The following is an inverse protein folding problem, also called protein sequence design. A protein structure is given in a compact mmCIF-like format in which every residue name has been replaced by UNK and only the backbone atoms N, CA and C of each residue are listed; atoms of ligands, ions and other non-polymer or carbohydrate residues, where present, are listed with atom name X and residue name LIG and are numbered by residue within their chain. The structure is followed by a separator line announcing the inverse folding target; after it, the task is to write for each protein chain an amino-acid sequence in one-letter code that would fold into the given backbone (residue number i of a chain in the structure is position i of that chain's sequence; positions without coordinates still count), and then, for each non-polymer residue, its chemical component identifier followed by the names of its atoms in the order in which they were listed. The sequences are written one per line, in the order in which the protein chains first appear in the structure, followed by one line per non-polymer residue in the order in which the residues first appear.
data_IF_213314551787
#
_entry.id   IF_213314551787
#
_cell.length_a   1.000
_cell.length_b   1.000
_cell.length_c   1.000
_cell.angle_alpha   90.00
_cell.angle_beta   90.00
_cell.angle_gamma   90.00
#
_symmetry.space_group_name_H-M   'P 1'
#
loop_
_entity.id
_entity.type
_entity.pdbx_description
1 polymer ?
#
# COMPACT_ATOMS: atom_id res chain seq x y z
N UNK A 1 -44.05 -21.98 45.27
CA UNK A 1 -44.21 -20.97 45.64
C UNK A 1 -42.29 -20.80 45.47
N UNK A 2 -41.48 -20.33 44.41
CA UNK A 2 -40.17 -20.08 43.70
C UNK A 2 -39.68 -19.68 45.59
N UNK A 3 -38.60 -20.43 45.97
CA UNK A 3 -38.08 -20.30 47.02
C UNK A 3 -36.99 -18.79 46.72
N UNK A 4 -37.10 -17.58 47.88
CA UNK A 4 -36.59 -16.63 47.43
C UNK A 4 -34.61 -16.34 47.90
N UNK A 5 -34.96 -17.47 49.02
CA UNK A 5 -33.33 -17.52 49.30
C UNK A 5 -32.70 -18.30 48.12
N UNK A 6 -32.95 -19.23 47.11
CA UNK A 6 -32.67 -20.17 46.28
C UNK A 6 -32.43 -18.90 44.96
N UNK A 7 -33.03 -17.89 44.77
CA UNK A 7 -32.90 -16.93 43.77
C UNK A 7 -31.77 -15.88 44.33
N UNK A 8 -31.73 -15.44 45.84
CA UNK A 8 -30.30 -14.68 46.41
C UNK A 8 -29.37 -15.09 45.99
N UNK A 9 -28.81 -16.77 46.70
CA UNK A 9 -27.91 -17.45 46.38
C UNK A 9 -27.55 -17.77 44.48
N UNK A 10 -27.83 -17.72 44.17
CA UNK A 10 -28.44 -17.98 42.39
C UNK A 10 -27.17 -16.77 41.91
N UNK A 11 -28.31 -15.51 42.35
CA UNK A 11 -27.36 -14.17 42.31
C UNK A 11 -26.40 -13.77 42.60
N UNK A 12 -26.39 -14.07 43.51
CA UNK A 12 -24.59 -14.31 43.92
C UNK A 12 -23.73 -14.95 43.49
N UNK A 13 -23.83 -16.09 43.08
CA UNK A 13 -22.73 -16.72 43.05
C UNK A 13 -22.70 -16.21 41.34
N UNK A 14 -23.65 -15.74 40.35
CA UNK A 14 -23.67 -15.52 39.30
C UNK A 14 -22.87 -13.94 39.25
N UNK A 15 -23.11 -12.92 39.69
CA UNK A 15 -22.43 -11.80 40.95
C UNK A 15 -20.72 -11.90 40.76
N UNK A 16 -20.44 -13.07 41.47
CA UNK A 16 -19.24 -13.29 41.79
C UNK A 16 -18.56 -14.00 40.26
N UNK A 17 -18.95 -14.90 39.88
CA UNK A 17 -18.70 -15.47 38.63
C UNK A 17 -18.32 -14.31 37.38
N UNK A 18 -19.41 -13.67 37.65
CA UNK A 18 -18.99 -12.39 36.66
C UNK A 18 -17.60 -11.31 37.08
N UNK A 19 -17.75 -11.01 38.09
CA UNK A 19 -16.93 -10.36 38.75
C UNK A 19 -15.09 -10.83 38.14
N UNK A 20 -14.96 -12.64 38.60
CA UNK A 20 -14.20 -13.34 38.23
C UNK A 20 -13.70 -12.73 36.43
N UNK A 21 -14.77 -13.41 36.20
CA UNK A 21 -14.73 -13.37 34.68
C UNK A 21 -13.54 -11.86 34.23
N UNK A 22 -14.61 -10.44 34.67
CA UNK A 22 -14.00 -9.38 34.47
C UNK A 22 -12.72 -8.95 35.16
N UNK A 23 -12.21 -9.62 36.26
CA UNK A 23 -10.96 -9.11 36.45
C UNK A 23 -9.88 -10.19 35.58
N UNK A 24 -10.48 -11.45 35.13
CA UNK A 24 -9.25 -12.08 34.22
C UNK A 24 -9.36 -11.59 33.02
N UNK A 25 -10.23 -11.33 32.42
CA UNK A 25 -10.57 -9.79 31.53
C UNK A 25 -9.49 -8.81 31.44
N UNK A 26 -9.24 -8.17 32.42
CA UNK A 26 -8.53 -6.89 32.93
C UNK A 26 -6.70 -7.30 32.45
N UNK A 27 -7.02 -8.43 33.71
CA UNK A 27 -5.35 -8.96 33.71
C UNK A 27 -5.34 -9.69 32.35
N UNK A 28 -5.61 -10.25 31.37
CA UNK A 28 -5.30 -10.29 29.94
C UNK A 28 -5.21 -9.04 29.35
N UNK A 29 -6.17 -8.03 29.18
CA UNK A 29 -5.81 -6.95 28.51
C UNK A 29 -4.40 -6.33 29.07
N UNK A 30 -3.98 -6.28 30.44
CA UNK A 30 -3.13 -5.65 30.94
C UNK A 30 -1.64 -6.34 30.76
N UNK A 31 -1.77 -7.44 30.72
CA UNK A 31 -0.60 -8.43 30.24
C UNK A 31 -0.32 -8.21 28.45
N UNK A 32 -1.22 -8.10 27.65
CA UNK A 32 -1.33 -7.57 26.36
C UNK A 32 -0.71 -6.26 26.28
N UNK A 33 -1.41 -5.02 27.11
CA UNK A 33 -1.02 -3.89 27.10
C UNK A 33 0.73 -4.06 27.22
N UNK A 34 1.08 -4.37 28.37
CA UNK A 34 2.27 -4.56 28.71
C UNK A 34 3.42 -5.07 28.21
N UNK A 35 3.22 -5.95 27.61
CA UNK A 35 4.00 -6.83 26.26
C UNK A 35 4.11 -6.14 25.30
N UNK A 36 3.12 -4.78 25.13
CA UNK A 36 3.02 -4.20 23.79
C UNK A 36 3.69 -2.50 24.04
N UNK A 37 3.74 -2.40 24.98
CA UNK A 37 4.06 -1.19 25.77
C UNK A 37 6.05 -1.88 25.75
N UNK A 38 5.88 -2.78 26.35
CA UNK A 38 7.30 -3.30 26.68
C UNK A 38 8.49 -3.68 25.10
N UNK A 39 7.36 -4.52 24.21
CA UNK A 39 8.03 -4.21 23.33
C UNK A 39 8.08 -2.51 22.29
N UNK A 40 7.45 -2.10 22.48
CA UNK A 40 7.08 -0.81 21.95
C UNK A 40 8.68 0.41 22.67
N UNK A 41 9.00 0.41 24.30
CA UNK A 41 10.18 0.89 24.02
C UNK A 41 11.48 0.24 24.21
N UNK A 42 11.17 -0.98 23.93
CA UNK A 42 12.52 -1.92 23.23
C UNK A 42 12.84 -1.48 21.92
N UNK A 43 12.27 -1.43 21.15
CA UNK A 43 12.10 -1.30 20.01
C UNK A 43 12.83 0.61 20.04
N UNK A 44 11.90 1.76 20.10
CA UNK A 44 12.42 3.04 20.25
C UNK A 44 13.84 3.16 20.50
N UNK A 45 14.49 2.40 21.55
CA UNK A 45 15.65 2.03 21.86
C UNK A 45 16.42 1.45 21.23
N UNK A 46 16.22 1.05 19.86
CA UNK A 46 17.03 0.06 19.73
C UNK A 46 17.09 0.47 17.97
N UNK A 47 16.28 1.43 17.10
CA UNK A 47 15.77 1.43 15.99
C UNK A 47 16.85 2.66 15.45
N UNK A 48 17.32 2.49 14.48
CA UNK A 48 17.72 3.08 13.55
C UNK A 48 16.77 3.87 12.82
N UNK A 49 16.88 4.88 13.30
CA UNK A 49 15.10 6.53 12.51
C UNK A 49 15.84 6.38 10.62
N UNK A 50 15.30 5.69 9.57
CA UNK A 50 14.96 6.14 8.23
C UNK A 50 15.64 7.57 8.45
N UNK A 51 17.13 7.89 8.03
CA UNK A 51 17.10 9.37 8.05
C UNK A 51 16.84 9.89 6.32
N UNK A 52 16.40 10.80 6.40
CA UNK A 52 16.29 11.88 5.05
C UNK A 52 17.22 11.40 4.03
N UNK A 53 18.42 11.33 4.77
CA UNK A 53 19.85 11.18 3.70
C UNK A 53 19.51 9.48 3.12
N UNK A 54 18.55 9.02 3.72
CA UNK A 54 18.46 7.38 2.63
C UNK A 54 17.36 7.14 1.89
N UNK A 55 16.81 8.32 1.97
CA UNK A 55 15.94 8.84 0.92
C UNK A 55 16.34 9.97 -0.36
N UNK A 56 17.61 10.88 -0.01
CA UNK A 56 17.78 11.26 -0.88
C UNK A 56 18.96 9.91 -2.15
N UNK A 57 19.53 9.01 -1.71
CA UNK A 57 20.27 8.25 -2.03
C UNK A 57 19.36 7.35 -3.33
N UNK A 58 17.93 7.73 -3.56
CA UNK A 58 17.11 7.15 -4.37
C UNK A 58 17.16 7.83 -5.55
N UNK A 59 17.65 9.38 -5.71
CA UNK A 59 17.58 10.21 -6.82
C UNK A 59 18.59 10.00 -7.39
N UNK A 60 19.71 9.33 -6.97
CA UNK A 60 21.19 8.99 -7.78
C UNK A 60 21.17 7.50 -8.68
N UNK A 61 19.69 7.19 -8.51
CA UNK A 61 19.48 5.58 -9.10
C UNK A 61 18.52 5.95 -10.34
N UNK A 62 18.65 6.77 -10.94
CA UNK A 62 17.74 6.98 -11.94
C UNK A 62 18.01 6.64 -13.02
N UNK A 63 17.40 6.58 -13.95
CA UNK A 63 17.82 6.18 -15.27
C UNK A 63 18.07 7.31 -16.61
N UNK A 64 19.49 7.67 -16.86
CA UNK A 64 19.65 8.75 -17.66
C UNK A 64 19.42 8.02 -19.37
N UNK A 65 19.37 9.56 -19.79
CA UNK A 65 18.97 9.36 -21.39
C UNK A 65 19.86 10.24 -22.17
N UNK A 66 20.47 9.76 -23.08
CA UNK A 66 21.40 10.49 -24.36
C UNK A 66 20.74 10.59 -25.12
N UNK A 67 20.75 11.75 -26.01
CA UNK A 67 19.92 12.75 -26.75
C UNK A 67 20.85 13.00 -27.94
N UNK A 68 20.12 12.72 -29.19
CA UNK A 68 20.70 13.49 -30.33
C UNK A 68 20.72 15.08 -30.12
N UNK A 69 21.58 15.60 -31.45
CA UNK A 69 21.44 17.15 -31.55
C UNK A 69 19.98 17.72 -31.85
N UNK A 70 18.98 16.98 -31.97
CA UNK A 70 17.42 17.49 -32.10
C UNK A 70 16.25 16.98 -31.15
N UNK A 71 16.90 16.53 -30.30
CA UNK A 71 16.28 16.00 -29.05
C UNK A 71 16.12 14.53 -28.93
N UNK A 72 16.22 13.56 -29.89
CA UNK A 72 16.31 12.27 -29.59
C UNK A 72 16.55 11.51 -29.29
N UNK A 73 16.32 10.61 -28.21
CA UNK A 73 16.82 9.74 -27.35
C UNK A 73 17.60 8.43 -28.42
N UNK A 74 19.27 8.69 -28.11
CA UNK A 74 19.66 7.31 -28.70
C UNK A 74 20.02 6.17 -27.97
N UNK A 75 20.20 6.66 -26.85
CA UNK A 75 20.37 5.37 -25.68
C UNK A 75 19.86 6.00 -24.13
N UNK A 76 19.24 4.64 -23.63
CA UNK A 76 19.18 4.78 -22.19
C UNK A 76 19.93 4.07 -21.25
N UNK A 77 20.33 4.89 -19.83
CA UNK A 77 21.54 4.20 -19.57
C UNK A 77 20.62 3.91 -18.28
N UNK A 78 20.94 2.73 -17.79
CA UNK A 78 20.11 2.25 -16.47
C UNK A 78 21.35 1.88 -15.71
N UNK A 79 21.14 2.14 -14.39
CA UNK A 79 22.32 1.68 -13.49
C UNK A 79 22.57 0.47 -13.40
N UNK A 80 23.36 -0.14 -12.78
CA UNK A 80 23.91 -1.58 -12.55
C UNK A 80 22.98 -2.07 -12.07
N UNK A 81 21.45 -2.36 -11.37
CA UNK A 81 20.95 -3.07 -11.73
C UNK A 81 19.91 -3.01 -12.53
N UNK A 82 19.96 -2.92 -13.98
CA UNK A 82 19.25 -2.76 -15.11
C UNK A 82 17.89 -2.49 -14.61
N UNK A 83 17.63 -1.69 -13.81
CA UNK A 83 16.45 -1.13 -13.24
C UNK A 83 15.82 0.17 -14.55
N UNK A 84 14.84 0.26 -15.04
CA UNK A 84 14.03 1.77 -15.69
C UNK A 84 13.52 2.18 -14.54
N UNK A 85 13.97 3.73 -14.17
CA UNK A 85 13.37 4.59 -13.51
C UNK A 85 13.20 5.91 -13.94
N UNK A 86 12.27 6.51 -13.75
CA UNK A 86 12.02 7.64 -14.33
C UNK A 86 11.53 8.63 -13.38
N UNK A 87 12.08 9.88 -12.64
CA UNK A 87 11.70 10.17 -11.65
C UNK A 87 10.23 11.22 -12.22
N UNK A 88 9.01 11.44 -11.40
CA UNK A 88 8.19 12.33 -11.54
C UNK A 88 7.28 12.75 -10.52
N UNK A 89 7.19 14.09 -10.58
CA UNK A 89 6.70 15.25 -9.00
C UNK A 89 5.22 14.75 -9.36
N UNK A 90 5.03 14.48 -7.89
CA UNK A 90 3.72 14.31 -7.76
C UNK A 90 2.60 15.48 -8.01
N UNK A 91 2.85 16.28 -7.65
CA UNK A 91 2.11 17.75 -8.28
C UNK A 91 1.64 17.58 -10.23
N UNK A 92 2.89 17.47 -10.91
CA UNK A 92 2.55 16.92 -12.23
C UNK A 92 1.65 15.77 -12.99
N UNK A 93 1.20 15.02 -12.09
CA UNK A 93 0.45 13.50 -12.30
C UNK A 93 -1.17 13.73 -11.73
N UNK A 94 -0.76 15.07 -10.82
CA UNK A 94 -2.35 15.13 -9.98
C UNK A 94 -3.70 15.22 -10.63
N UNK A 95 -3.76 15.37 -12.09
CA UNK A 95 -5.17 15.88 -13.06
C UNK A 95 -5.49 13.79 -14.00
N UNK A 96 -4.38 12.82 -13.75
CA UNK A 96 -4.52 11.54 -14.36
C UNK A 96 -5.26 10.45 -13.58
N UNK A 97 -5.75 11.22 -12.44
CA UNK A 97 -6.72 9.89 -11.49
C UNK A 97 -5.60 9.29 -10.99
N UNK A 98 -4.47 9.06 -11.27
CA UNK A 98 -3.48 7.77 -10.61
C UNK A 98 -2.94 7.85 -9.29
N UNK A 99 -3.51 8.75 -7.76
CA UNK A 99 -3.26 8.93 -7.10
C UNK A 99 -4.67 7.91 -6.38
N UNK A 100 -5.73 8.95 -7.13
CA UNK A 100 -7.41 8.42 -6.41
C UNK A 100 -6.85 6.58 -6.60
N UNK A 101 -6.54 6.22 -7.85
CA UNK A 101 -6.77 4.94 -8.37
C UNK A 101 -5.50 3.83 -7.28
N UNK A 102 -4.36 4.19 -6.93
CA UNK A 102 -3.41 4.22 -6.16
C UNK A 102 -4.20 3.72 -4.41
N UNK A 103 -4.67 5.37 -4.06
CA UNK A 103 -5.49 5.25 -2.75
C UNK A 103 -6.75 4.20 -2.64
N UNK A 104 -7.53 3.72 -3.88
CA UNK A 104 -8.82 3.36 -3.99
C UNK A 104 -8.36 2.15 -3.62
N UNK A 105 -7.37 1.53 -3.89
CA UNK A 105 -7.13 -0.18 -4.07
C UNK A 105 -5.89 -0.57 -3.20
N UNK A 106 -5.21 0.19 -2.89
CA UNK A 106 -3.82 -0.35 -1.97
C UNK A 106 -4.11 0.55 -0.72
N UNK A 107 -4.80 1.63 -0.54
CA UNK A 107 -4.98 2.05 0.97
C UNK A 107 -6.28 3.10 1.22
N UNK A 108 -7.66 2.77 1.01
CA UNK A 108 -8.49 3.59 1.03
C UNK A 108 -8.96 4.93 1.93
N UNK A 109 -8.31 4.69 2.94
CA UNK A 109 -8.18 5.44 4.26
C UNK A 109 -6.72 6.29 4.30
N UNK A 110 -5.93 6.18 3.25
CA UNK A 110 -4.47 6.48 3.28
C UNK A 110 -4.14 8.21 4.21
N UNK A 111 -5.31 9.30 3.87
CA UNK A 111 -5.48 10.45 4.39
C UNK A 111 -6.03 10.65 6.27
N UNK A 112 -6.74 9.76 6.55
CA UNK A 112 -7.13 9.55 7.94
C UNK A 112 -5.99 8.89 8.77
N UNK A 113 -5.48 8.05 8.46
CA UNK A 113 -4.54 7.83 9.07
C UNK A 113 -2.88 8.19 9.66
N UNK A 114 -2.02 7.48 10.61
CA UNK A 114 -1.08 8.15 10.46
C UNK A 114 0.10 7.35 10.78
N UNK A 115 0.21 6.77 9.32
CA UNK A 115 1.22 5.73 8.79
C UNK A 115 0.85 4.04 9.02
N UNK A 116 -0.09 4.05 9.60
CA UNK A 116 -0.50 2.93 9.80
C UNK A 116 -1.92 3.14 10.39
N UNK A 117 -3.37 1.76 9.46
CA UNK A 117 -4.23 2.01 9.64
C UNK A 117 -4.90 0.47 10.64
N UNK A 118 -5.18 1.63 11.99
CA UNK A 118 -5.39 0.39 13.08
C UNK A 118 -6.93 -0.29 12.57
N UNK A 119 -7.66 0.26 12.40
CA UNK A 119 -9.49 -0.31 12.14
C UNK A 119 -9.07 -1.91 10.81
N UNK A 120 -8.40 -0.99 9.65
CA UNK A 120 -7.45 -2.28 8.98
C UNK A 120 -6.92 -3.00 9.75
N UNK A 121 -5.98 -3.38 10.61
CA UNK A 121 -5.36 -4.91 11.47
C UNK A 121 -6.26 -4.96 11.77
N UNK A 122 -8.02 -4.50 12.79
CA UNK A 122 -8.18 -4.93 13.26
C UNK A 122 -9.37 -5.17 12.50
N UNK A 123 -9.91 -5.36 11.33
CA UNK A 123 -10.75 -5.70 11.02
C UNK A 123 -9.50 -7.50 10.17
N UNK A 124 -8.77 -7.25 9.70
CA UNK A 124 -7.76 -8.45 9.18
C UNK A 124 -7.33 -9.02 10.01
N UNK A 125 -7.52 -8.94 11.65
CA UNK A 125 -7.62 -10.08 12.91
C UNK A 125 -8.78 -10.53 12.80
N UNK A 126 -9.73 -9.82 12.82
CA UNK A 126 -11.10 -10.48 13.08
C UNK A 126 -11.72 -11.35 11.60
N UNK A 127 -11.12 -10.94 10.60
CA UNK A 127 -11.20 -11.70 9.49
C UNK A 127 -10.53 -13.13 8.96
N UNK A 128 -9.32 -12.88 9.90
CA UNK A 128 -8.37 -14.18 10.22
C UNK A 128 -9.23 -15.63 11.21
N UNK A 129 -9.62 -14.79 12.48
CA UNK A 129 -10.05 -15.71 13.09
C UNK A 129 -11.66 -15.96 13.15
N UNK A 130 -12.16 -15.67 11.90
CA UNK A 130 -13.70 -16.33 11.25
C UNK A 130 -13.22 -17.24 10.12
N UNK A 131 -11.87 -17.10 9.29
CA UNK A 131 -11.61 -17.65 8.48
C UNK A 131 -10.63 -18.98 8.78
N UNK A 132 -10.07 -19.34 9.59
CA UNK A 132 -9.45 -20.67 10.29
C UNK A 132 -7.82 -20.34 10.09
N UNK A 133 -7.45 -18.82 10.26
CA UNK A 133 -6.35 -18.03 9.91
C UNK A 133 -5.68 -17.30 9.26
N UNK A 134 -6.86 -17.76 7.80
CA UNK A 134 -6.74 -16.41 6.47
C UNK A 134 -7.07 -15.26 6.51
N UNK A 135 -6.23 -14.27 6.80
CA UNK A 135 -6.67 -12.62 6.08
C UNK A 135 -6.54 -12.62 4.89
N UNK A 136 -8.09 -12.10 4.72
CA UNK A 136 -8.05 -11.88 3.28
C UNK A 136 -8.09 -10.42 2.71
N UNK A 137 -7.89 -9.83 3.49
CA UNK A 137 -7.17 -8.79 3.22
C UNK A 137 -5.85 -8.09 3.27
N UNK A 138 -5.00 -7.07 2.43
CA UNK A 138 -3.51 -6.98 2.29
C UNK A 138 -4.13 -5.85 3.70
N UNK A 139 -3.16 -5.68 4.75
CA UNK A 139 -3.45 -4.75 5.92
C UNK A 139 -2.28 -3.40 5.60
N UNK A 140 -1.27 -3.54 4.31
CA UNK A 140 -0.56 -2.77 4.78
C UNK A 140 -0.44 -1.58 4.07
N UNK A 141 -0.18 -0.12 4.64
CA UNK A 141 -1.04 1.27 4.22
C UNK A 141 0.12 1.56 3.22
N UNK A 142 -0.42 2.39 2.34
CA UNK A 142 1.11 3.18 1.19
C UNK A 142 2.14 3.37 2.21
N UNK A 143 2.33 4.21 3.44
CA UNK A 143 3.42 4.17 3.85
C UNK A 143 4.01 3.30 4.54
N UNK A 144 3.87 2.23 4.74
CA UNK A 144 4.09 0.47 4.94
C UNK A 144 4.77 0.16 3.72
N UNK A 145 4.45 0.50 2.64
CA UNK A 145 5.18 -0.02 1.46
C UNK A 145 6.31 0.39 1.13
N UNK A 146 5.81 2.08 0.85
CA UNK A 146 6.84 2.98 0.97
C UNK A 146 8.13 2.53 1.51
N UNK A 147 8.13 2.74 2.74
CA UNK A 147 8.91 2.05 4.12
C UNK A 147 9.75 1.15 3.33
N UNK A 148 8.95 0.13 3.00
CA UNK A 148 9.56 -1.30 2.96
C UNK A 148 10.46 -1.57 1.15
N UNK A 149 9.86 -0.66 0.09
CA UNK A 149 10.88 0.36 -0.81
C UNK A 149 11.68 0.58 -0.76
N UNK A 150 11.86 1.73 0.29
CA UNK A 150 13.25 2.70 0.93
C UNK A 150 14.19 1.48 1.44
N UNK A 151 13.42 0.75 2.16
CA UNK A 151 14.26 -0.21 3.29
C UNK A 151 15.08 -1.27 2.57
N UNK A 152 14.41 -1.88 1.24
CA UNK A 152 14.43 -2.95 0.48
C UNK A 152 14.23 -4.17 1.49
N UNK A 153 13.50 -4.70 2.72
CA UNK A 153 13.73 -5.21 3.67
C UNK A 153 12.40 -6.36 3.21
N UNK A 154 12.86 -7.36 2.74
CA UNK A 154 11.91 -8.64 1.96
C UNK A 154 11.67 -8.92 3.13
N UNK A 155 12.24 -9.66 4.22
CA UNK A 155 12.15 -10.98 5.23
C UNK A 155 10.62 -10.67 5.43
N UNK A 156 9.99 -12.12 5.51
CA UNK A 156 8.92 -12.10 6.77
C UNK A 156 9.15 -12.59 7.88
N UNK A 157 9.22 -11.70 8.86
CA UNK A 157 9.46 -11.86 10.01
C UNK A 157 8.27 -11.09 10.80
N UNK A 158 7.69 -11.18 12.04
CA UNK A 158 7.09 -10.72 13.11
C UNK A 158 7.65 -9.26 13.53
N UNK A 159 9.04 -9.48 13.50
CA UNK A 159 9.40 -8.49 14.21
C UNK A 159 10.06 -7.25 13.46
N UNK A 160 10.04 -8.06 12.37
CA UNK A 160 10.15 -6.79 10.50
C UNK A 160 8.74 -5.88 10.67
N UNK A 161 8.04 -6.32 10.48
CA UNK A 161 6.42 -5.92 10.69
C UNK A 161 6.22 -5.07 11.63
N UNK A 162 6.65 -5.43 12.91
CA UNK A 162 6.64 -4.47 13.90
C UNK A 162 7.55 -3.53 13.60
N UNK A 163 8.88 -3.31 13.19
CA UNK A 163 9.65 -2.17 12.73
C UNK A 163 9.31 -2.19 11.67
N UNK A 164 8.25 -1.98 10.54
CA UNK A 164 7.74 -1.14 9.56
C UNK A 164 6.92 -0.20 9.87
N UNK A 165 5.75 -0.89 10.76
CA UNK A 165 4.90 0.10 11.00
C UNK A 165 5.49 1.12 12.11
N UNK A 166 6.46 1.19 13.22
CA UNK A 166 7.24 1.95 13.82
C UNK A 166 7.68 3.07 12.90
N UNK A 167 8.81 2.22 11.30
CA UNK A 167 9.02 3.60 10.61
C UNK A 167 7.88 3.91 9.90
N UNK A 168 7.09 3.47 9.66
CA UNK A 168 5.91 4.13 9.11
C UNK A 168 5.06 5.54 9.80
N UNK A 169 5.12 5.14 10.87
CA UNK A 169 4.38 6.26 11.62
C UNK A 169 5.73 7.58 11.92
N UNK A 170 7.18 7.12 12.05
CA UNK A 170 8.02 8.19 12.28
C UNK A 170 7.86 8.61 10.70
N UNK A 171 8.00 8.47 9.59
CA UNK A 171 7.97 8.55 8.08
C UNK A 171 6.59 9.81 8.26
N UNK A 172 5.75 9.61 8.58
CA UNK A 172 4.72 10.56 8.93
C UNK A 172 4.43 11.44 9.82
N UNK A 173 5.50 11.41 10.26
CA UNK A 173 5.72 12.75 11.03
C UNK A 173 6.83 13.58 10.38
N UNK A 174 7.93 13.03 9.14
CA UNK A 174 8.55 14.21 8.60
C UNK A 174 8.03 14.18 7.42
N UNK A 175 7.36 13.71 6.61
CA UNK A 175 7.15 13.46 5.33
C UNK A 175 5.00 13.95 5.45
N UNK A 176 4.66 15.17 4.33
CA UNK A 176 3.50 14.75 4.25
C UNK A 176 2.99 13.96 3.39
N UNK A 177 1.55 13.36 3.50
CA UNK A 177 1.14 12.61 2.44
C UNK A 177 1.34 12.50 0.99
N UNK A 178 1.27 13.67 0.93
CA UNK A 178 1.80 13.97 -1.25
C UNK A 178 3.09 13.34 -1.23
N UNK A 179 4.31 14.23 -0.44
CA UNK A 179 5.40 13.20 -0.20
C UNK A 179 5.30 12.30 -0.06
N UNK A 180 5.13 11.43 1.11
CA UNK A 180 4.82 10.17 0.85
C UNK A 180 4.43 9.56 -0.81
N UNK A 181 2.98 9.92 -1.03
CA UNK A 181 2.82 9.69 -2.32
C UNK A 181 3.64 9.93 -3.21
N UNK A 182 4.32 10.56 -3.32
CA UNK A 182 5.35 11.24 -4.41
C UNK A 182 6.62 10.15 -4.22
N UNK A 183 6.82 9.97 -3.08
CA UNK A 183 7.66 8.74 -3.21
C UNK A 183 7.35 7.31 -3.35
N UNK A 184 6.05 6.86 -3.15
CA UNK A 184 5.62 5.47 -3.92
C UNK A 184 5.58 5.64 -4.83
N UNK A 185 4.74 6.99 -5.90
CA UNK A 185 4.67 6.34 -7.50
C UNK A 185 6.04 6.25 -8.36
N UNK A 186 7.13 6.61 -7.56
CA UNK A 186 8.24 6.60 -8.06
C UNK A 186 9.10 4.94 -7.58
N UNK A 187 9.13 4.60 -6.48
CA UNK A 187 9.45 3.91 -6.03
C UNK A 187 8.85 2.07 -6.23
N UNK A 188 7.48 2.42 -6.45
CA UNK A 188 6.27 0.91 -6.85
C UNK A 188 6.95 0.58 -8.06
N UNK A 189 7.00 -0.78 -7.76
CA UNK A 189 7.53 -2.19 -8.98
C UNK A 189 6.38 -2.05 -9.97
N UNK A 190 6.98 -2.20 -11.26
CA UNK A 190 5.48 -1.77 -12.18
C UNK A 190 5.35 -3.61 -12.81
N UNK A 191 6.59 -4.19 -12.80
CA UNK A 191 6.91 -5.65 -13.15
C UNK A 191 7.89 -4.72 -14.65
N UNK A 192 8.22 -6.44 -15.24
CA UNK A 192 9.21 -6.26 -16.20
C UNK A 192 10.65 -5.09 -16.00
N UNK A 193 10.95 -4.85 -14.44
CA UNK A 193 12.09 -4.06 -14.34
C UNK A 193 11.98 -2.69 -14.42
N UNK A 194 10.26 -2.67 -14.54
CA UNK A 194 10.15 -1.30 -14.46
C UNK A 194 9.63 -0.88 -13.01
N UNK A 195 10.68 0.92 -12.60
CA UNK A 195 9.86 1.03 -11.28
C UNK A 195 9.49 2.90 -11.35
N UNK A 196 8.15 2.60 -10.68
CA UNK A 196 7.73 3.87 -11.00
C UNK A 196 6.67 4.30 -11.83
N UNK A 197 5.60 5.07 -12.05
CA UNK A 197 4.32 5.02 -13.11
C UNK A 197 5.08 5.77 -14.09
N UNK A 198 6.22 6.78 -14.38
CA UNK A 198 6.76 7.10 -15.29
C UNK A 198 7.40 6.47 -16.44
N UNK A 199 8.22 5.36 -15.78
CA UNK A 199 8.66 4.22 -16.75
C UNK A 199 7.76 3.59 -16.77
N UNK A 200 6.05 2.85 -16.43
CA UNK A 200 5.54 1.98 -16.46
C UNK A 200 4.53 2.74 -18.00
N UNK A 201 4.40 4.12 -17.40
CA UNK A 201 3.78 4.51 -19.01
C UNK A 201 4.15 4.62 -19.77
N UNK A 202 5.34 5.11 -20.03
CA UNK A 202 6.66 4.98 -21.15
C UNK A 202 6.80 3.69 -22.08
N UNK A 203 6.57 3.16 -21.31
CA UNK A 203 7.36 1.26 -21.46
C UNK A 203 6.21 0.81 -21.59
N UNK A 204 5.01 1.03 -21.39
CA UNK A 204 3.20 0.19 -21.45
C UNK A 204 2.73 0.96 -22.96
N UNK A 205 2.54 1.95 -22.35
CA UNK A 205 1.71 3.28 -23.60
C UNK A 205 2.44 4.32 -24.15
N UNK A 206 3.98 3.86 -23.72
CA UNK A 206 4.36 4.97 -24.67
C UNK A 206 4.12 6.25 -24.64
N UNK A 207 3.64 7.14 -23.48
CA UNK A 207 3.28 8.02 -23.28
C UNK A 207 3.60 8.72 -21.93
N UNK A 208 3.72 10.12 -21.59
CA UNK A 208 4.35 10.71 -20.39
C UNK A 208 2.98 10.12 -19.36
N UNK A 209 3.06 10.03 -18.03
CA UNK A 209 2.55 9.66 -16.65
C UNK A 209 1.39 10.69 -16.85
N UNK A 210 1.67 11.64 -17.33
CA UNK A 210 0.94 13.60 -16.90
C UNK A 210 0.00 13.02 -18.18
N UNK A 211 -0.11 11.82 -18.90
CA UNK A 211 -1.27 11.98 -20.17
C UNK A 211 -1.88 10.90 -20.01
N UNK A 212 -1.93 9.70 -19.04
CA UNK A 212 -2.43 8.62 -18.66
C UNK A 212 -3.94 9.15 -18.63
N UNK A 213 -4.78 8.21 -19.18
CA UNK A 213 -6.44 8.31 -19.27
C UNK A 213 -7.00 7.38 -17.95
N UNK A 214 -8.31 7.80 -17.25
CA UNK A 214 -8.58 7.28 -15.57
C UNK A 214 -8.34 5.80 -16.59
N UNK A 215 -8.50 4.84 -17.13
CA UNK A 215 -8.28 3.77 -17.55
C UNK A 215 -6.63 2.96 -17.45
N UNK A 216 -5.64 3.93 -18.21
CA UNK A 216 -4.71 3.53 -17.73
C UNK A 216 -3.62 3.89 -16.68
N UNK A 217 -4.51 5.22 -16.30
CA UNK A 217 -4.11 4.98 -14.44
C UNK A 217 -4.73 4.22 -13.49
N UNK A 218 -5.73 3.33 -13.64
CA UNK A 218 -6.42 2.43 -13.10
C UNK A 218 -5.50 1.04 -13.10
N UNK A 219 -5.41 0.81 -14.58
CA UNK A 219 -4.10 -0.17 -15.07
C UNK A 219 -2.88 0.13 -14.29
N UNK A 220 -2.21 1.02 -14.71
CA UNK A 220 -0.87 0.69 -13.73
C UNK A 220 -0.88 1.18 -12.35
N UNK A 221 -2.17 1.53 -11.36
CA UNK A 221 -2.24 1.37 -10.15
C UNK A 221 -2.51 0.00 -9.84
N UNK A 222 -2.87 -0.79 -10.69
CA UNK A 222 -2.99 -2.75 -10.14
C UNK A 222 -1.62 -2.94 -9.95
N UNK A 223 -0.44 -2.85 -10.67
CA UNK A 223 0.67 -3.89 -10.87
C UNK A 223 1.24 -3.91 -9.53
N UNK A 224 1.32 -3.27 -8.71
CA UNK A 224 2.37 -2.85 -7.75
C UNK A 224 2.04 -4.46 -6.57
N UNK A 225 1.02 -4.58 -6.61
CA UNK A 225 0.38 -5.89 -5.93
C UNK A 225 1.15 -7.39 -5.78
N UNK A 226 1.51 -7.63 -7.32
CA UNK A 226 2.18 -8.60 -7.83
C UNK A 226 2.70 -8.08 -9.43
N UNK A 227 3.50 -7.37 -9.08
CA UNK A 227 4.22 -7.45 -10.50
C UNK A 227 4.90 -8.45 -11.16
N UNK A 228 5.05 -9.30 -11.22
CA UNK A 228 5.39 -10.13 -11.96
C UNK A 228 4.05 -11.09 -12.52
N UNK A 229 3.00 -11.40 -11.49
CA UNK A 229 1.72 -11.88 -11.89
C UNK A 229 0.90 -11.02 -13.09
N UNK A 230 1.13 -9.52 -12.82
CA UNK A 230 0.33 -8.74 -13.93
C UNK A 230 1.07 -8.14 -14.72
N UNK A 231 2.29 -8.59 -14.80
CA UNK A 231 3.10 -7.85 -15.85
C UNK A 231 2.78 -8.31 -17.22
N UNK A 232 2.92 -6.88 -18.09
CA UNK A 232 1.82 -6.51 -19.23
C UNK A 232 2.93 -7.05 -20.15
N UNK A 233 3.93 -7.53 -20.02
CA UNK A 233 4.94 -7.49 -21.27
C UNK A 233 4.35 -9.27 -21.59
N UNK A 234 3.66 -9.90 -21.03
CA UNK A 234 3.13 -11.35 -20.93
C UNK A 234 1.98 -11.22 -21.28
N UNK A 235 1.34 -12.33 -21.98
CA UNK A 235 -0.17 -12.00 -22.57
C UNK A 235 -1.32 -12.60 -21.26
N UNK A 236 -0.24 -13.89 -20.75
CA UNK A 236 -1.28 -14.18 -19.44
C UNK A 236 -1.53 -12.78 -17.83
N UNK A 237 0.01 -11.89 -17.89
CA UNK A 237 0.18 -11.31 -17.34
C UNK A 237 -1.07 -9.70 -17.75
N UNK A 238 -0.95 -9.44 -18.91
CA UNK A 238 -1.52 -8.71 -19.29
C UNK A 238 -3.18 -8.48 -18.59
N UNK A 239 -3.80 -10.27 -19.69
CA UNK A 239 -5.24 -10.20 -19.07
C UNK A 239 -5.40 -10.38 -17.62
N UNK A 240 -4.67 -10.75 -16.91
CA UNK A 240 -4.80 -10.78 -14.85
C UNK A 240 -4.58 -9.18 -15.02
N UNK A 241 -3.60 -8.65 -15.52
CA UNK A 241 -3.38 -6.73 -15.03
C UNK A 241 -4.91 -5.98 -15.80
N UNK A 242 -5.95 -6.60 -16.64
CA UNK A 242 -6.61 -5.88 -17.40
C UNK A 242 -7.97 -6.41 -16.15
N UNK A 243 -7.89 -7.53 -15.53
CA UNK A 243 -9.01 -7.40 -14.49
C UNK A 243 -8.65 -7.18 -13.30
N UNK A 244 -7.44 -6.80 -13.11
CA UNK A 244 -7.05 -6.01 -12.12
C UNK A 244 -7.45 -4.75 -12.09
N UNK A 245 -7.37 -4.08 -13.30
CA UNK A 245 -8.02 -2.81 -13.88
C UNK A 245 -9.25 -2.51 -13.06
N UNK A 246 -10.11 -3.18 -13.87
CA UNK A 246 -11.21 -3.47 -13.83
C UNK A 246 -11.92 -2.98 -12.07
N UNK A 247 -11.10 -4.36 -11.25
CA UNK A 247 -11.20 -4.13 -9.64
C UNK A 247 -11.28 -2.67 -9.31
N UNK A 248 -9.72 -1.80 -9.28
CA UNK A 248 -9.10 -0.38 -9.14
C UNK A 248 -10.40 0.36 -9.45
N UNK A 249 -11.32 0.31 -10.89
CA UNK A 249 -11.59 1.04 -11.56
C UNK A 249 -13.28 1.31 -10.67
N UNK A 250 -13.83 -0.25 -10.28
CA UNK A 250 -14.76 -0.98 -9.22
C UNK A 250 -14.79 0.08 -8.00
N UNK A 251 -13.61 0.29 -7.01
CA UNK A 251 -12.95 0.55 -5.79
C UNK A 251 -13.36 2.66 -6.41
N UNK A 252 -12.92 3.00 -7.06
CA UNK A 252 -12.46 4.18 -7.27
C UNK A 252 -14.04 4.95 -7.77
N UNK A 253 -15.26 3.99 -8.12
CA UNK A 253 -16.64 4.85 -8.18
C UNK A 253 -17.10 4.01 -6.73
N UNK A 254 -17.20 3.30 -5.90
CA UNK A 254 -17.30 2.69 -5.18
C UNK A 254 -17.24 3.79 -3.77
N UNK A 255 -16.01 4.60 -3.95
CA UNK A 255 -15.54 5.64 -2.88
C UNK A 255 -15.81 7.21 -3.36
N UNK A 256 -16.31 6.84 -4.47
CA UNK A 256 -16.75 8.74 -5.26
C UNK A 256 -15.85 9.28 -5.99
N UNK A 257 -14.52 8.75 -6.62
CA UNK A 257 -13.53 9.60 -6.97
C UNK A 257 -13.58 9.78 -8.71
N UNK A 258 -14.67 8.94 -9.04
CA UNK A 258 -15.41 9.10 -10.52
C UNK A 258 -16.73 8.82 -10.44
N UNK A 259 -17.50 9.28 -11.30
CA UNK A 259 -18.89 9.13 -11.67
C UNK A 259 -18.94 7.85 -12.05
N UNK A 260 -20.22 7.10 -12.47
CA UNK A 260 -20.86 5.87 -13.37
C UNK A 260 -20.73 6.15 -14.81
N UNK A 261 -20.64 7.83 -15.09
CA UNK A 261 -20.08 7.50 -16.73
C UNK A 261 -19.05 7.73 -17.03
N UNK A 262 -17.67 8.31 -15.79
CA UNK A 262 -16.46 7.96 -16.25
C UNK A 262 -16.06 6.83 -16.28
N UNK A 263 -16.52 6.00 -14.77
CA UNK A 263 -16.54 4.46 -14.65
C UNK A 263 -16.92 3.18 -15.87
N UNK A 264 -18.14 3.54 -16.90
CA UNK A 264 -18.55 3.13 -17.85
C UNK A 264 -17.63 3.49 -18.74
N UNK A 265 -17.30 4.72 -19.40
CA UNK A 265 -16.46 4.74 -20.37
C UNK A 265 -14.82 4.19 -20.41
N UNK A 266 -14.34 3.99 -18.83
CA UNK A 266 -13.13 3.72 -18.42
C UNK A 266 -13.36 2.28 -18.72
N UNK A 267 -14.45 1.05 -18.39
CA UNK A 267 -14.54 0.01 -18.77
C UNK A 267 -14.55 -0.26 -20.23
N UNK A 268 -14.93 0.58 -20.93
CA UNK A 268 -14.83 0.36 -22.48
C UNK A 268 -13.68 1.03 -23.01
N UNK A 269 -13.06 1.47 -22.58
CA UNK A 269 -11.51 1.90 -23.11
C UNK A 269 -10.93 0.99 -23.79
N UNK A 270 -10.65 0.79 -24.92
CA UNK A 270 -9.55 -0.19 -25.58
C UNK A 270 -8.33 0.75 -24.87
N UNK A 271 -7.14 -0.50 -24.10
CA UNK A 271 -6.16 0.07 -24.08
C UNK A 271 -4.96 -0.27 -25.01
N UNK A 272 -4.36 0.60 -25.75
CA UNK A 272 -3.28 0.50 -26.62
C UNK A 272 -1.73 0.19 -25.88
N UNK A 273 -1.25 -0.76 -26.03
CA UNK A 273 -0.10 -0.93 -25.61
C UNK A 273 1.06 -0.77 -26.60
N UNK A 274 2.29 0.21 -26.17
CA UNK A 274 3.16 0.27 -26.71
C UNK A 274 3.84 -1.45 -27.65
N UNK A 275 4.09 -2.00 -29.16
CA UNK A 275 4.59 -2.43 -29.42
C UNK A 275 5.75 -2.88 -28.70
N UNK A 276 6.19 -4.14 -28.60
CA UNK A 276 8.21 -4.24 -28.33
C UNK A 276 8.51 -4.66 -29.44
N UNK A 277 9.35 -4.01 -29.97
CA UNK A 277 10.04 -3.63 -31.18
C UNK A 277 11.38 -4.55 -30.69
#
# INVERSE_FOLDING_TARGET
GFNRSVFHEIMSVTSDILKVVVVIVLCICFVIGGFGAGMLLGYVSTTQTLSISDLTQTEETQTSFVYDINGTVISKLTGTENVDRVYVSYSSVRSTYIDEAIISIEDERFYEHSGIDVQRIGSAILSALANGGTATYGGSTITQQTVKLITGQDEHSTSRKVQEWFSAMALEQDLSKDEILELYINLAPMGNNFVGIQAAAQNYFGKDARELTLAESAFIAGLPKSPSYYNPMRESGRRNALRRMRIVLGKMYELGYITEEEYQAALNQELVFKSSN
#
